data_IF_548196249028
#
_entry.id   IF_548196249028
#
_cell.length_a   1.000
_cell.length_b   1.000
_cell.length_c   1.000
_cell.angle_alpha   90.00
_cell.angle_beta   90.00
_cell.angle_gamma   90.00
#
_symmetry.space_group_name_H-M   'P 1'
#
loop_
_entity.id
_entity.type
_entity.pdbx_description
1 polymer ?
#
# COMPACT_ATOMS: atom_id res chain seq x y z
N UNK A 1 -43.91 -15.65 -2.50
CA UNK A 1 -42.81 -14.40 -2.62
C UNK A 1 -41.43 -14.79 -3.22
N UNK A 2 -41.19 -13.88 -4.28
CA UNK A 2 -40.13 -14.08 -5.44
C UNK A 2 -39.39 -12.72 -5.33
N UNK A 3 -38.01 -12.50 -5.69
CA UNK A 3 -37.65 -11.28 -5.95
C UNK A 3 -37.53 -11.45 -7.46
N UNK A 4 -38.36 -10.04 -8.41
CA UNK A 4 -38.65 -10.31 -9.57
C UNK A 4 -37.20 -9.68 -9.99
N UNK A 5 -37.22 -9.85 -11.65
CA UNK A 5 -36.24 -9.88 -12.10
C UNK A 5 -35.71 -8.20 -12.26
N UNK A 6 -36.33 -7.22 -11.81
CA UNK A 6 -36.06 -6.15 -12.16
C UNK A 6 -35.29 -5.74 -10.75
N UNK A 7 -35.97 -6.56 -9.93
CA UNK A 7 -35.36 -5.97 -7.95
C UNK A 7 -34.14 -6.74 -8.08
N UNK A 8 -33.98 -8.02 -8.29
CA UNK A 8 -32.88 -8.57 -8.97
C UNK A 8 -31.59 -7.80 -9.68
N UNK A 9 -31.91 -7.34 -10.70
CA UNK A 9 -30.76 -6.63 -11.23
C UNK A 9 -30.42 -5.15 -10.54
N UNK A 10 -31.50 -5.04 -10.25
CA UNK A 10 -30.99 -3.80 -9.02
C UNK A 10 -30.16 -3.73 -7.83
N UNK A 11 -30.26 -5.08 -7.15
CA UNK A 11 -29.81 -5.49 -6.51
C UNK A 11 -28.05 -5.26 -6.49
N UNK A 12 -28.33 -6.69 -8.00
CA UNK A 12 -26.61 -6.39 -8.41
C UNK A 12 -25.94 -5.19 -8.10
N UNK A 13 -27.00 -4.12 -9.19
CA UNK A 13 -25.58 -2.55 -9.12
C UNK A 13 -25.55 -2.16 -7.64
N UNK A 14 -26.68 -2.02 -7.03
CA UNK A 14 -25.95 -1.90 -5.64
C UNK A 14 -24.99 -2.12 -5.13
N UNK A 15 -25.30 -3.71 -4.94
CA UNK A 15 -23.89 -4.27 -4.65
C UNK A 15 -22.38 -4.14 -5.33
N UNK A 16 -22.37 -4.34 -6.29
CA UNK A 16 -21.46 -3.90 -7.05
C UNK A 16 -20.92 -2.75 -6.96
N UNK A 17 -21.68 -1.34 -6.91
CA UNK A 17 -21.01 0.17 -6.49
C UNK A 17 -20.64 -0.29 -5.06
N UNK A 18 -21.24 -1.03 -3.96
CA UNK A 18 -20.66 -1.03 -2.87
C UNK A 18 -19.40 -1.89 -2.94
N UNK A 19 -19.73 -2.68 -3.64
CA UNK A 19 -17.92 -3.76 -3.45
C UNK A 19 -17.02 -2.83 -4.06
N UNK A 20 -17.17 -1.60 -4.99
CA UNK A 20 -15.94 -1.12 -5.54
C UNK A 20 -15.77 0.47 -4.34
N UNK A 21 -16.64 0.71 -3.93
CA UNK A 21 -16.55 1.73 -2.67
C UNK A 21 -15.66 0.65 -1.47
N UNK A 22 -16.24 -0.57 -0.84
CA UNK A 22 -15.25 -1.18 -0.34
C UNK A 22 -13.96 -1.55 -1.08
N UNK A 23 -13.52 -1.73 -1.72
CA UNK A 23 -11.97 -1.82 -2.84
C UNK A 23 -11.60 -0.90 -2.92
N UNK A 24 -11.92 0.60 -2.94
CA UNK A 24 -11.41 1.60 -2.56
C UNK A 24 -10.87 2.25 -1.42
N UNK A 25 -11.89 1.34 -0.23
CA UNK A 25 -11.42 1.74 1.44
C UNK A 25 -10.53 0.48 1.28
N UNK A 26 -10.71 -0.54 0.77
CA UNK A 26 -9.66 -1.77 1.15
C UNK A 26 -8.36 -0.70 0.39
N UNK A 27 -8.28 -0.29 -0.95
CA UNK A 27 -6.98 0.26 -1.73
C UNK A 27 -6.12 1.27 -0.77
N UNK A 28 -6.97 1.65 0.12
CA UNK A 28 -6.50 2.93 1.64
C UNK A 28 -6.32 2.14 2.61
N UNK A 29 -6.29 0.84 3.12
CA UNK A 29 -6.39 -0.09 4.05
C UNK A 29 -6.11 -1.51 3.75
N UNK A 30 -4.97 -1.71 2.48
CA UNK A 30 -4.56 -2.75 2.08
C UNK A 30 -3.40 -2.50 2.32
N UNK A 31 -2.67 -1.66 3.35
CA UNK A 31 -1.49 -2.26 4.00
C UNK A 31 -1.32 -3.55 4.66
N UNK A 32 -1.98 -4.73 3.69
CA UNK A 32 -2.31 -6.14 3.82
C UNK A 32 -0.97 -7.01 2.70
N UNK A 33 0.27 -7.48 3.55
CA UNK A 33 0.66 -8.34 2.93
C UNK A 33 1.57 -8.39 1.76
N UNK A 34 2.37 -7.00 1.27
CA UNK A 34 3.40 -7.42 0.84
C UNK A 34 4.62 -7.92 1.37
N UNK A 35 4.62 -9.37 1.49
CA UNK A 35 6.01 -10.16 2.08
C UNK A 35 7.51 -9.66 1.66
N UNK A 36 7.48 -8.44 1.86
CA UNK A 36 9.21 -8.50 1.99
C UNK A 36 9.74 -8.46 3.37
N UNK A 37 10.59 -9.74 3.79
CA UNK A 37 11.70 -9.54 4.47
C UNK A 37 12.10 -8.38 5.72
N UNK A 38 11.22 -8.02 6.74
CA UNK A 38 11.00 -7.02 6.98
C UNK A 38 11.87 -6.40 8.27
N UNK A 39 13.46 -6.56 7.31
CA UNK A 39 14.21 -5.53 8.03
C UNK A 39 13.73 -4.43 9.10
N UNK A 40 13.65 -4.43 10.34
CA UNK A 40 13.28 -3.60 11.19
C UNK A 40 13.44 -2.06 10.46
N UNK A 41 14.95 -1.95 10.66
CA UNK A 41 15.60 -0.81 9.55
C UNK A 41 14.74 -0.55 8.63
N UNK A 42 14.21 -1.20 7.77
CA UNK A 42 13.58 -0.99 6.06
C UNK A 42 12.77 -0.24 6.59
N UNK A 43 11.51 -0.50 7.59
CA UNK A 43 10.21 -0.46 7.96
C UNK A 43 10.51 1.18 8.73
N UNK A 44 11.25 1.16 9.34
CA UNK A 44 11.78 2.56 9.66
C UNK A 44 11.95 3.55 8.71
N UNK A 45 12.99 3.14 7.73
CA UNK A 45 12.73 4.38 6.59
C UNK A 45 12.22 4.93 5.71
N UNK A 46 10.98 3.52 5.68
CA UNK A 46 9.93 3.89 4.83
C UNK A 46 8.76 4.87 5.75
N UNK A 47 8.72 4.49 6.96
CA UNK A 47 7.83 5.47 7.54
C UNK A 47 8.58 7.16 7.54
N UNK A 48 10.16 6.85 7.74
CA UNK A 48 10.59 8.60 7.88
C UNK A 48 10.77 9.02 6.46
N UNK A 49 10.45 8.20 5.43
CA UNK A 49 10.55 8.82 4.14
C UNK A 49 9.25 9.58 3.75
N UNK A 50 8.03 8.16 4.44
CA UNK A 50 6.86 9.08 4.28
C UNK A 50 6.40 10.65 4.85
N UNK A 51 7.05 10.88 5.67
CA UNK A 51 7.26 11.99 7.16
C UNK A 51 7.61 12.95 6.03
N UNK A 52 8.34 12.49 5.23
CA UNK A 52 9.26 13.71 4.30
C UNK A 52 8.15 14.04 3.52
N UNK A 53 6.77 13.18 3.26
CA UNK A 53 6.19 13.37 1.97
C UNK A 53 6.44 13.05 1.00
N UNK A 54 7.09 11.81 1.01
CA UNK A 54 7.20 10.79 -0.36
C UNK A 54 5.74 9.78 0.01
N UNK A 55 5.33 9.11 -1.40
CA UNK A 55 4.57 8.62 -1.95
C UNK A 55 5.22 7.15 -1.62
N UNK A 56 4.16 6.32 -0.96
CA UNK A 56 4.66 4.85 0.17
C UNK A 56 5.05 4.10 -1.61
N UNK A 57 4.52 4.30 -2.28
CA UNK A 57 5.08 3.58 -3.68
C UNK A 57 6.44 4.04 -4.05
N UNK A 58 7.00 5.15 -4.11
CA UNK A 58 8.15 6.11 -4.26
C UNK A 58 9.04 5.25 -3.17
N UNK A 59 8.47 5.53 -2.00
CA UNK A 59 9.22 5.01 -0.94
C UNK A 59 10.22 3.70 -1.00
N UNK A 60 9.23 2.74 -1.27
CA UNK A 60 8.73 1.31 -1.47
C UNK A 60 9.75 0.95 -2.45
N UNK A 61 10.19 1.64 -3.83
CA UNK A 61 10.88 1.52 -4.68
C UNK A 61 12.52 1.95 -4.36
N UNK A 62 12.28 3.19 -3.61
CA UNK A 62 13.74 3.82 -3.28
C UNK A 62 14.57 2.29 -2.59
N UNK A 63 13.83 1.89 -1.27
CA UNK A 63 14.46 1.38 -0.32
C UNK A 63 14.25 -0.25 -0.92
N UNK A 64 13.72 -0.54 -1.69
CA UNK A 64 14.02 -2.02 -2.15
C UNK A 64 15.00 -1.84 -3.79
N UNK A 65 15.16 -1.09 -3.94
CA UNK A 65 16.79 -0.49 -4.94
C UNK A 65 17.73 -0.67 -4.00
N UNK A 66 17.64 -0.90 -2.79
CA UNK A 66 19.04 -0.68 -1.91
C UNK A 66 18.87 -2.71 -1.30
N UNK A 67 19.94 -3.22 -1.57
CA UNK A 67 19.74 -4.28 -1.76
C UNK A 67 20.48 -4.81 -0.65
N UNK A 68 21.07 -4.36 0.10
CA UNK A 68 22.08 -4.10 1.72
C UNK A 68 21.01 -4.14 3.12
N UNK A 69 20.29 -5.34 2.96
CA UNK A 69 20.18 -5.68 3.78
C UNK A 69 20.74 -5.09 5.87
N UNK A 70 21.90 -4.83 5.61
CA UNK A 70 22.58 -4.68 6.85
C UNK A 70 23.14 -3.30 7.38
N UNK A 71 22.40 -2.36 6.54
CA UNK A 71 22.65 -1.08 7.02
C UNK A 71 21.42 -0.10 7.84
N UNK A 72 22.10 0.45 8.36
CA UNK A 72 21.31 1.45 9.73
C UNK A 72 20.38 1.97 8.97
N UNK A 73 19.10 2.45 9.74
CA UNK A 73 18.11 2.92 9.03
C UNK A 73 18.67 4.47 8.49
N UNK A 74 19.09 5.36 9.16
CA UNK A 74 20.01 6.72 8.52
C UNK A 74 20.94 6.37 7.45
N UNK A 75 22.01 5.29 7.15
CA UNK A 75 22.14 5.10 5.66
C UNK A 75 20.93 4.82 4.91
N UNK A 76 20.30 3.96 5.42
CA UNK A 76 19.07 3.63 4.06
C UNK A 76 18.11 4.90 3.71
N UNK A 77 18.02 6.02 4.78
CA UNK A 77 17.24 7.16 4.27
C UNK A 77 18.40 7.89 3.47
N UNK A 78 19.17 7.92 3.45
CA UNK A 78 20.28 8.64 3.01
C UNK A 78 20.94 8.31 1.59
N UNK A 79 20.43 6.68 1.23
CA UNK A 79 20.74 6.21 0.13
C UNK A 79 19.62 6.21 -0.73
N UNK A 80 18.66 6.34 -0.05
CA UNK A 80 17.08 6.32 -0.40
C UNK A 80 16.91 7.94 -1.28
N UNK A 81 17.55 8.77 -0.59
CA UNK A 81 17.24 10.38 -0.88
C UNK A 81 18.57 10.44 -2.02
N UNK A 82 19.75 9.78 -1.95
CA UNK A 82 21.15 10.04 -3.20
C UNK A 82 20.37 9.35 -4.67
N UNK A 83 19.46 8.57 -4.27
CA UNK A 83 19.15 7.96 -5.38
C UNK A 83 18.05 8.21 -6.21
N UNK A 84 18.33 9.98 -5.81
CA UNK A 84 16.69 10.55 -7.38
C UNK A 84 17.21 10.44 -8.58
#
# INVERSE_FOLDING_TARGET
PGIGKKTALKLIVELQDRLDKVELVNASTSTMHHKTSSNPNAKQALAALQSLGFKVKEANKMISAIDDQNLSTEQLIRLALQNK
#
